data_IF_923968767723
#
_entry.id   IF_923968767723
#
_cell.length_a   1.000
_cell.length_b   1.000
_cell.length_c   1.000
_cell.angle_alpha   90.00
_cell.angle_beta   90.00
_cell.angle_gamma   90.00
#
_symmetry.space_group_name_H-M   'P 1'
#
loop_
_entity.id
_entity.type
_entity.pdbx_description
1 polymer ?
#
# COMPACT_ATOMS: atom_id res chain seq x y z
N UNK A 1 -11.41 -13.41 7.79
CA UNK A 1 -10.09 -13.20 7.19
C UNK A 1 -10.04 -12.73 5.53
N UNK A 2 -9.31 -11.74 4.84
CA UNK A 2 -10.08 -11.18 3.45
C UNK A 2 -9.23 -12.47 2.03
N UNK A 3 -8.49 -13.69 2.71
CA UNK A 3 -8.24 -14.81 2.29
C UNK A 3 -9.78 -15.37 1.97
N UNK A 4 -10.16 -15.81 3.19
CA UNK A 4 -11.26 -16.52 2.62
C UNK A 4 -12.88 -16.00 1.80
N UNK A 5 -12.44 -14.45 1.20
CA UNK A 5 -13.29 -14.09 0.56
C UNK A 5 -12.71 -13.94 -0.95
N UNK A 6 -11.60 -15.32 -1.13
CA UNK A 6 -11.19 -15.06 -2.14
C UNK A 6 -10.68 -14.32 -2.49
N UNK A 7 -10.11 -12.91 -1.95
CA UNK A 7 -9.00 -12.26 -2.59
C UNK A 7 -7.37 -12.88 -1.99
N UNK A 8 -6.66 -13.09 -2.93
CA UNK A 8 -5.00 -13.16 -2.57
C UNK A 8 -4.88 -11.66 -2.16
N UNK A 9 -3.92 -11.92 -0.66
CA UNK A 9 -3.74 -11.04 0.02
C UNK A 9 -2.06 -10.47 -0.21
N UNK A 10 -1.51 -9.69 -0.05
CA UNK A 10 0.19 -9.64 -0.21
C UNK A 10 0.27 -8.15 0.87
N UNK A 11 1.57 -8.13 1.49
CA UNK A 11 2.06 -7.41 1.61
C UNK A 11 3.74 -7.37 2.08
N UNK A 12 4.37 -6.01 2.45
CA UNK A 12 5.59 -5.89 2.71
C UNK A 12 5.81 -5.09 4.05
N UNK A 13 6.90 -5.39 5.15
CA UNK A 13 7.51 -4.55 5.82
C UNK A 13 7.58 -3.07 5.05
N UNK A 14 7.36 -1.85 5.15
CA UNK A 14 8.10 -0.61 4.51
C UNK A 14 9.47 -0.47 5.12
N UNK A 15 10.47 0.24 3.89
CA UNK A 15 11.74 0.50 4.87
C UNK A 15 11.50 0.82 6.17
N UNK A 16 13.11 0.79 6.78
CA UNK A 16 12.96 0.89 8.05
C UNK A 16 12.13 0.19 9.16
N UNK A 17 10.86 -0.67 8.68
CA UNK A 17 9.96 -1.28 9.30
C UNK A 17 9.97 -2.93 9.60
N UNK A 18 10.18 -3.55 10.72
CA UNK A 18 9.77 -4.87 11.00
C UNK A 18 10.97 -5.73 10.28
N UNK A 19 10.69 -6.80 9.22
CA UNK A 19 12.44 -7.35 8.99
C UNK A 19 12.78 -7.00 7.45
N UNK A 20 11.91 -5.46 7.14
CA UNK A 20 12.88 -4.61 5.73
C UNK A 20 14.09 -4.16 6.65
N UNK A 21 15.24 -4.11 5.41
CA UNK A 21 16.43 -3.27 5.77
C UNK A 21 15.97 -1.81 5.80
N UNK A 22 17.15 -0.88 6.21
CA UNK A 22 16.52 0.38 6.19
C UNK A 22 17.04 1.03 7.96
N UNK A 23 17.52 2.39 8.40
CA UNK A 23 17.67 2.60 9.87
C UNK A 23 15.87 2.63 10.22
N UNK A 24 16.06 2.10 11.48
CA UNK A 24 14.03 2.23 12.15
C UNK A 24 13.79 3.70 12.38
N UNK A 25 13.09 3.08 11.53
CA UNK A 25 11.75 4.13 11.49
C UNK A 25 12.06 5.53 10.91
N UNK A 26 13.38 5.58 9.77
CA UNK A 26 13.53 6.38 9.29
C UNK A 26 13.59 6.48 7.46
N UNK A 27 13.24 7.43 6.86
CA UNK A 27 12.95 7.39 5.53
C UNK A 27 13.28 8.57 4.63
N UNK A 28 14.08 8.75 4.10
CA UNK A 28 14.80 10.02 3.45
C UNK A 28 13.35 10.64 2.85
N UNK A 29 12.25 10.72 1.99
CA UNK A 29 11.29 11.09 1.61
C UNK A 29 10.06 9.88 1.92
N UNK A 30 8.87 10.45 2.08
CA UNK A 30 7.44 9.58 2.61
C UNK A 30 7.21 8.79 1.01
N UNK A 31 7.67 9.55 -0.17
CA UNK A 31 7.35 8.70 -1.51
C UNK A 31 7.91 7.57 -1.32
N UNK A 32 9.32 7.32 -0.46
CA UNK A 32 9.69 6.30 -0.93
C UNK A 32 8.01 4.77 -0.83
N UNK A 33 7.86 5.05 0.32
CA UNK A 33 6.85 4.43 0.65
C UNK A 33 5.86 3.54 -0.12
N UNK A 34 5.62 5.03 -1.16
CA UNK A 34 4.63 4.90 -2.18
C UNK A 34 5.19 4.31 -3.19
N UNK A 35 6.32 4.77 -3.52
CA UNK A 35 6.81 3.53 -4.96
C UNK A 35 6.99 2.23 -4.39
N UNK A 36 7.55 1.95 -3.55
CA UNK A 36 7.46 0.13 -2.80
C UNK A 36 6.37 -0.18 -3.23
N UNK A 37 5.20 0.72 -2.37
CA UNK A 37 3.59 0.01 -2.35
C UNK A 37 3.76 -0.41 -4.08
N UNK A 38 3.80 0.45 -5.17
CA UNK A 38 3.68 0.56 -6.31
C UNK A 38 4.30 -0.75 -6.98
N UNK A 39 5.93 -0.93 -6.90
CA UNK A 39 6.66 -1.62 -7.24
C UNK A 39 6.15 -3.00 -6.94
N UNK A 40 5.44 -3.37 -5.33
CA UNK A 40 4.97 -4.88 -5.15
C UNK A 40 3.46 -5.13 -6.12
N UNK A 41 2.57 -3.63 -6.25
CA UNK A 41 1.20 -4.08 -7.20
C UNK A 41 1.76 -4.37 -8.41
N UNK A 42 2.67 -3.71 -9.11
CA UNK A 42 2.97 -4.08 -11.05
C UNK A 42 3.69 -5.55 -10.59
N UNK A 43 4.44 -5.86 -10.13
CA UNK A 43 4.88 -7.33 -9.58
C UNK A 43 3.95 -8.10 -9.34
N UNK A 44 2.70 -8.17 -8.68
CA UNK A 44 1.74 -8.61 -8.78
C UNK A 44 0.86 -8.67 -9.52
N UNK A 45 0.22 -7.82 -10.27
CA UNK A 45 -0.65 -7.43 -11.21
C UNK A 45 0.18 -8.28 -12.58
N UNK A 46 1.43 -8.38 -12.61
CA UNK A 46 1.98 -9.08 -14.02
C UNK A 46 2.05 -10.69 -13.55
N UNK A 47 1.93 -11.17 -12.17
CA UNK A 47 1.49 -12.83 -11.92
C UNK A 47 0.19 -12.86 -12.12
N UNK A 48 -0.94 -12.10 -11.72
CA UNK A 48 -2.09 -11.94 -11.97
C UNK A 48 -2.98 -11.17 -12.45
N UNK A 49 -2.55 -10.83 -14.18
CA UNK A 49 -3.39 -10.13 -15.09
C UNK A 49 -4.73 -9.93 -15.20
N UNK A 50 -5.30 -8.44 -15.24
CA UNK A 50 -6.76 -8.58 -15.34
C UNK A 50 -7.42 -8.32 -14.17
N UNK A 51 -6.73 -8.81 -13.03
CA UNK A 51 -7.70 -8.92 -11.54
C UNK A 51 -7.57 -7.27 -10.94
N UNK A 52 -9.23 -7.29 -10.31
CA UNK A 52 -8.95 -5.80 -9.90
C UNK A 52 -7.99 -5.71 -8.34
N UNK A 53 -7.99 -4.70 -8.45
CA UNK A 53 -6.49 -4.67 -7.37
C UNK A 53 -6.85 -3.77 -6.35
N UNK A 54 -7.13 -3.78 -4.55
CA UNK A 54 -7.42 -2.97 -3.55
C UNK A 54 -6.36 -2.65 -2.89
N UNK A 55 -6.40 -1.19 -1.84
CA UNK A 55 -5.87 -1.23 -0.65
C UNK A 55 -6.37 -1.05 0.41
N UNK A 56 -5.97 -1.98 1.39
CA UNK A 56 -5.91 -1.61 2.91
C UNK A 56 -4.97 -0.85 3.47
N UNK A 57 -4.79 0.26 4.66
CA UNK A 57 -3.77 1.19 5.03
C UNK A 57 -4.58 1.07 6.69
N UNK A 58 -3.55 1.32 7.40
CA UNK A 58 -3.63 2.10 9.01
C UNK A 58 -3.02 3.24 9.43
N UNK A 59 -3.49 4.02 10.12
CA UNK A 59 -2.68 5.08 10.15
C UNK A 59 -1.94 5.63 9.11
N UNK A 60 -0.65 5.54 9.71
CA UNK A 60 0.55 6.12 8.16
C UNK A 60 0.33 5.59 7.07
N UNK A 61 0.16 4.10 7.16
CA UNK A 61 0.06 3.27 6.29
C UNK A 61 -1.44 3.37 5.08
N UNK A 62 -2.09 3.94 6.11
CA UNK A 62 -3.31 5.06 5.28
C UNK A 62 -3.33 5.83 4.20
N UNK A 63 -2.07 6.80 5.02
CA UNK A 63 -1.48 8.14 4.22
C UNK A 63 -0.93 7.50 2.73
N UNK A 64 -0.15 6.40 3.01
CA UNK A 64 1.12 5.67 2.43
C UNK A 64 -0.57 5.22 0.92
N UNK A 65 -1.52 4.12 1.63
CA UNK A 65 -2.49 3.86 0.35
C UNK A 65 -2.97 4.82 -0.13
N UNK A 66 -3.51 6.43 0.53
CA UNK A 66 -4.44 7.34 -0.51
C UNK A 66 -3.54 8.00 -1.36
N UNK A 67 -2.38 8.24 -1.28
CA UNK A 67 -0.81 8.73 -2.10
C UNK A 67 -0.67 7.88 -3.31
N UNK A 68 -0.52 6.42 -3.05
CA UNK A 68 -0.34 5.60 -3.97
C UNK A 68 -1.49 5.54 -5.04
N UNK A 69 -3.28 5.43 -4.39
CA UNK A 69 -4.13 5.87 -5.38
C UNK A 69 -3.91 6.83 -5.84
N UNK A 70 -3.57 8.01 -5.26
CA UNK A 70 -3.74 9.30 -6.36
C UNK A 70 -2.51 9.56 -7.22
N UNK A 71 -1.55 8.68 -7.10
CA UNK A 71 -0.58 8.56 -7.93
C UNK A 71 -1.10 7.75 -9.43
N UNK A 72 -2.11 7.25 -9.08
CA UNK A 72 -2.33 6.25 -10.54
C UNK A 72 -4.01 6.39 -9.95
N UNK A 73 -4.45 7.71 -10.79
CA UNK A 73 -6.52 7.39 -10.80
C UNK A 73 -7.03 7.08 -11.72
N UNK A 74 -7.98 5.82 -11.41
CA UNK A 74 -8.79 5.29 -11.43
C UNK A 74 -8.06 3.77 -11.96
N UNK A 75 -7.01 3.20 -11.70
CA UNK A 75 -6.02 2.12 -11.46
C UNK A 75 -6.58 0.97 -10.02
N UNK A 76 -6.95 1.39 -9.26
CA UNK A 76 -7.26 0.85 -7.94
C UNK A 76 -8.75 0.72 -7.90
N UNK A 77 -9.58 -0.53 -7.53
CA UNK A 77 -10.68 -0.83 -7.12
C UNK A 77 -11.41 -0.18 -6.47
N UNK A 78 -10.50 0.21 -5.28
CA UNK A 78 -11.25 0.28 -4.16
C UNK A 78 -9.91 0.58 -2.80
N UNK A 79 -10.31 1.47 -1.88
CA UNK A 79 -9.20 1.43 -0.65
C UNK A 79 -10.29 1.10 0.30
N UNK A 80 -9.84 0.76 1.77
CA UNK A 80 -9.99 0.09 2.64
C UNK A 80 -8.89 1.16 3.94
N UNK A 81 -9.46 2.16 4.48
CA UNK A 81 -8.94 2.70 5.25
C UNK A 81 -9.59 2.60 6.90
N UNK A 82 -8.33 2.74 7.50
CA UNK A 82 -8.20 2.46 9.40
C UNK A 82 -7.52 3.50 9.77
N UNK A 83 -8.53 4.42 10.13
CA UNK A 83 -8.08 5.63 11.02
C UNK A 83 -6.58 6.56 9.96
N UNK A 84 -7.08 6.68 8.96
CA UNK A 84 -5.95 6.95 8.24
C UNK A 84 -5.22 8.54 8.67
N UNK A 85 -3.71 8.39 8.78
CA UNK A 85 -3.25 9.74 9.08
C UNK A 85 -3.40 10.73 8.15
N UNK A 86 -4.95 11.53 8.15
CA UNK A 86 -5.21 12.80 7.85
C UNK A 86 -5.89 13.73 8.78
N UNK A 87 -6.09 14.78 8.46
CA UNK A 87 -6.52 15.70 9.25
C UNK A 87 -7.73 16.26 8.75
N UNK A 88 -8.77 16.12 9.03
CA UNK A 88 -10.12 16.99 8.29
C UNK A 88 -9.98 18.65 8.96
N UNK A 89 -9.53 19.73 7.82
CA UNK A 89 -10.06 20.64 8.07
C UNK A 89 -11.31 20.87 8.06
#
# INVERSE_FOLDING_TARGET
MLMGLDLLVFAHDHVGHGQSEGERMVVSDFHIFVRDVLQHVDSMQKDYPGLPVFLLGHSMGGAVAILTAAERPGHFAGMVLISPLVLAN
#
